data_IF_020263116535
#
_entry.id   IF_020263116535
#
_cell.length_a   1.000
_cell.length_b   1.000
_cell.length_c   1.000
_cell.angle_alpha   90.00
_cell.angle_beta   90.00
_cell.angle_gamma   90.00
#
_symmetry.space_group_name_H-M   'P 1'
#
loop_
_entity.id
_entity.type
_entity.pdbx_description
1 polymer ?
#
# COMPACT_ATOMS: atom_id res chain seq x y z
N UNK A 1 16.37 -34.88 -8.37
CA UNK A 1 15.62 -34.14 -6.93
C UNK A 1 14.24 -33.00 -7.06
N UNK A 2 13.17 -33.17 -7.34
CA UNK A 2 12.39 -32.07 -7.52
C UNK A 2 12.40 -31.66 -6.17
N UNK A 3 12.95 -30.23 -6.34
CA UNK A 3 12.84 -28.86 -5.48
C UNK A 3 11.38 -28.78 -6.06
N UNK A 4 10.47 -29.29 -5.32
CA UNK A 4 8.97 -28.73 -4.84
C UNK A 4 9.42 -27.62 -3.82
N UNK A 5 9.35 -26.29 -4.58
CA UNK A 5 9.42 -24.90 -4.26
C UNK A 5 8.05 -25.16 -3.51
N UNK A 6 7.86 -24.57 -2.51
CA UNK A 6 7.03 -24.47 -1.35
C UNK A 6 6.62 -23.32 -2.48
N UNK A 7 5.47 -22.94 -3.00
CA UNK A 7 4.88 -21.70 -3.56
C UNK A 7 4.02 -21.60 -2.57
N UNK A 8 3.93 -20.87 -1.25
CA UNK A 8 3.83 -20.18 -0.47
C UNK A 8 2.42 -19.86 -1.18
N UNK A 9 0.73 -20.86 -0.17
CA UNK A 9 -0.06 -20.55 -0.90
C UNK A 9 -0.12 -18.95 -1.24
N UNK A 10 -0.39 -18.38 -2.31
CA UNK A 10 -0.02 -17.20 -2.93
C UNK A 10 -0.70 -15.80 -2.13
N UNK A 11 0.17 -14.74 -1.50
CA UNK A 11 -0.63 -13.68 -0.84
C UNK A 11 -1.91 -13.16 -1.58
N UNK A 12 -3.26 -13.96 -0.74
CA UNK A 12 -4.45 -13.30 -1.95
C UNK A 12 -4.49 -12.39 -2.14
N UNK A 13 -3.19 -11.66 -2.35
CA UNK A 13 -2.96 -9.77 -3.33
C UNK A 13 -1.75 -10.46 -4.05
N UNK A 14 -1.44 -11.12 -4.91
CA UNK A 14 -0.21 -11.69 -5.20
C UNK A 14 0.68 -10.76 -5.81
N UNK A 15 -0.45 -9.57 -6.67
CA UNK A 15 0.40 -8.02 -6.89
C UNK A 15 0.58 -7.30 -5.92
N UNK A 16 -0.13 -6.89 -5.42
CA UNK A 16 0.44 -6.11 -4.38
C UNK A 16 1.30 -6.59 -3.27
N UNK A 17 1.37 -7.86 -2.65
CA UNK A 17 2.51 -8.18 -2.43
C UNK A 17 3.99 -8.00 -3.03
N UNK A 18 4.25 -8.54 -4.04
CA UNK A 18 5.24 -8.21 -4.93
C UNK A 18 5.91 -6.83 -5.16
N UNK A 19 4.39 -5.66 -5.11
CA UNK A 19 4.60 -4.24 -5.03
C UNK A 19 5.11 -4.12 -3.84
N UNK A 20 4.51 -3.97 -2.47
CA UNK A 20 5.16 -4.30 -1.22
C UNK A 20 6.65 -4.58 -0.92
N UNK A 21 6.86 -5.82 -1.82
CA UNK A 21 8.33 -6.06 -1.03
C UNK A 21 8.94 -5.18 -2.34
N UNK A 22 9.16 -4.97 -3.69
CA UNK A 22 9.82 -4.18 -4.33
C UNK A 22 9.96 -2.40 -3.93
N UNK A 23 8.93 -2.43 -3.14
CA UNK A 23 8.91 -1.13 -1.94
C UNK A 23 9.83 -0.97 -0.86
N UNK A 24 9.92 -2.66 -0.29
CA UNK A 24 10.91 -2.76 0.87
C UNK A 24 12.20 -3.17 0.52
N UNK A 25 12.33 -3.60 -0.71
CA UNK A 25 13.90 -3.35 -1.37
C UNK A 25 14.07 -2.27 -1.66
N UNK A 26 13.73 -0.98 -2.18
CA UNK A 26 13.57 0.71 -2.65
C UNK A 26 14.32 1.30 -1.59
N UNK A 27 12.90 1.12 -0.99
CA UNK A 27 12.92 2.50 0.53
C UNK A 27 13.66 1.44 1.83
N UNK A 28 12.87 0.48 1.90
CA UNK A 28 13.55 0.00 3.14
C UNK A 28 12.70 -0.93 4.09
N UNK A 29 12.25 -1.87 4.62
CA UNK A 29 11.69 -2.68 5.14
C UNK A 29 10.42 -2.15 6.22
N UNK A 30 11.39 -1.39 7.10
CA UNK A 30 10.93 -0.81 8.57
C UNK A 30 9.44 0.65 7.52
N UNK A 31 10.13 1.21 6.92
CA UNK A 31 9.64 2.36 6.76
C UNK A 31 7.98 1.99 5.46
N UNK A 32 8.07 1.12 4.67
CA UNK A 32 6.94 0.35 4.43
C UNK A 32 5.87 -0.53 4.83
N UNK A 33 6.67 -0.87 6.03
CA UNK A 33 5.53 -1.73 6.98
C UNK A 33 4.98 -0.96 7.96
N UNK A 34 5.29 -0.02 8.58
CA UNK A 34 5.27 1.50 8.87
C UNK A 34 3.83 2.15 8.45
N UNK A 35 4.52 2.51 7.34
CA UNK A 35 3.23 3.35 6.10
C UNK A 35 1.63 2.55 6.21
N UNK A 36 2.43 0.88 5.77
CA UNK A 36 1.27 0.24 5.70
C UNK A 36 0.07 0.09 7.24
N UNK A 37 1.27 -0.46 8.16
CA UNK A 37 0.13 -0.34 9.34
C UNK A 37 -0.39 1.56 9.94
N UNK A 38 -0.23 2.09 9.42
CA UNK A 38 -0.57 3.40 9.58
C UNK A 38 -2.11 3.53 8.42
N UNK A 39 -1.89 3.08 7.48
CA UNK A 39 -2.75 2.49 6.29
C UNK A 39 -3.60 2.03 7.10
N UNK A 40 -3.76 0.75 7.37
CA UNK A 40 -4.22 -0.08 8.26
C UNK A 40 -5.07 0.65 9.44
N UNK A 41 -4.63 1.79 10.06
CA UNK A 41 -4.85 2.28 11.52
C UNK A 41 -5.73 2.67 10.59
N UNK A 42 -6.21 3.31 9.61
CA UNK A 42 -7.49 4.74 8.96
C UNK A 42 -6.64 5.67 8.97
N UNK A 43 -4.80 5.93 8.92
CA UNK A 43 -4.41 6.95 8.34
C UNK A 43 -4.39 7.02 6.96
N UNK A 44 -4.01 7.74 6.04
CA UNK A 44 -4.60 8.10 4.66
C UNK A 44 -3.11 7.46 3.88
N UNK A 45 -2.13 6.79 4.44
CA UNK A 45 -0.81 7.15 3.73
C UNK A 45 -0.36 5.72 3.13
N UNK A 46 -1.52 4.66 3.51
CA UNK A 46 -0.95 3.95 1.85
C UNK A 46 -2.51 2.93 1.75
N UNK A 47 -2.73 2.75 0.28
CA UNK A 47 -4.14 1.73 0.19
C UNK A 47 -3.78 1.23 -1.30
N UNK A 48 -4.05 -0.07 -0.95
CA UNK A 48 -4.02 -0.66 -1.98
C UNK A 48 -5.28 -2.08 -2.29
N UNK A 49 -5.74 -1.85 -3.69
CA UNK A 49 -6.64 -3.46 -3.96
C UNK A 49 -7.01 -3.94 -4.76
N UNK A 50 -6.92 -5.28 -4.64
CA UNK A 50 -6.67 -6.60 -5.29
C UNK A 50 -7.80 -7.65 -5.07
N UNK A 51 -8.51 -8.06 -5.97
CA UNK A 51 -9.27 -8.92 -6.27
C UNK A 51 -10.37 -8.83 -4.98
N UNK A 52 -11.03 -7.61 -5.15
CA UNK A 52 -11.65 -7.36 -4.03
C UNK A 52 -11.25 -6.93 -2.70
N UNK A 53 -10.46 -7.30 -2.64
CA UNK A 53 -9.46 -7.32 -1.10
C UNK A 53 -8.80 -5.55 -1.04
N UNK A 54 -8.88 -4.93 -0.47
CA UNK A 54 -8.89 -3.44 0.09
C UNK A 54 -7.41 -3.46 1.40
N UNK A 55 -6.30 -3.03 1.39
CA UNK A 55 -5.60 -2.76 2.31
C UNK A 55 -5.15 -1.15 2.35
N UNK A 56 -5.27 -0.74 3.81
CA UNK A 56 -5.33 0.08 4.41
C UNK A 56 -6.72 1.55 3.88
N UNK A 57 -6.51 2.43 4.46
CA UNK A 57 -7.55 3.48 4.04
C UNK A 57 -7.07 4.13 3.06
N UNK A 58 -8.39 4.32 1.94
CA UNK A 58 -8.22 4.95 1.01
C UNK A 58 -7.90 6.51 1.43
N UNK A 59 -6.72 7.46 1.32
CA UNK A 59 -7.11 8.50 1.95
C UNK A 59 -8.08 9.48 1.08
N UNK A 60 -9.00 10.54 1.57
CA UNK A 60 -9.42 11.27 0.43
C UNK A 60 -7.90 12.19 -0.07
N UNK A 61 -8.01 11.68 -0.99
CA UNK A 61 -6.56 12.78 -1.75
C UNK A 61 -7.84 14.02 -2.20
N UNK A 62 -7.45 14.65 -1.07
CA UNK A 62 -7.86 15.98 -1.23
C UNK A 62 -6.42 16.21 -2.27
N UNK A 63 -7.40 16.42 -3.67
CA UNK A 63 -6.94 17.06 -4.66
C UNK A 63 -6.78 18.91 -3.65
N UNK A 64 -5.51 18.85 -3.67
CA UNK A 64 -5.36 20.17 -3.11
C UNK A 64 -5.64 21.23 -4.16
N UNK A 65 -7.11 21.54 -4.02
CA UNK A 65 -7.72 23.00 -4.96
C UNK A 65 -6.92 23.98 -4.07
N UNK A 66 -5.66 24.20 -3.99
CA UNK A 66 -5.29 25.63 -3.89
C UNK A 66 -5.50 26.36 -5.23
N UNK A 67 -5.79 27.49 -4.59
CA UNK A 67 -6.45 28.68 -4.96
C UNK A 67 -7.93 28.92 -4.87
N UNK A 68 -8.82 29.25 -3.87
CA UNK A 68 -9.69 30.13 -3.61
C UNK A 68 -9.20 31.85 -3.25
N UNK A 69 -8.88 32.29 -3.82
CA UNK A 69 -8.55 34.01 -4.12
C UNK A 69 -9.08 34.46 -3.02
N UNK A 70 -8.58 35.37 -2.31
CA UNK A 70 -8.48 36.40 -1.58
C UNK A 70 -9.46 36.77 -1.72
N UNK A 71 -10.27 37.49 -0.67
CA UNK A 71 -10.26 39.10 0.11
C UNK A 71 -11.33 39.91 -1.14
N UNK A 72 -12.79 40.05 -0.74
CA UNK A 72 -13.31 41.25 -0.86
C UNK A 72 -14.94 41.29 0.23
#
# INVERSE_FOLDING_TARGET
MDMRVHHPAGHPMPEIAAFVAALKSAFGEREIDEAIRRGKAGEPTFYACENGRSVGTAGWSVATSEAQESEQ
#
